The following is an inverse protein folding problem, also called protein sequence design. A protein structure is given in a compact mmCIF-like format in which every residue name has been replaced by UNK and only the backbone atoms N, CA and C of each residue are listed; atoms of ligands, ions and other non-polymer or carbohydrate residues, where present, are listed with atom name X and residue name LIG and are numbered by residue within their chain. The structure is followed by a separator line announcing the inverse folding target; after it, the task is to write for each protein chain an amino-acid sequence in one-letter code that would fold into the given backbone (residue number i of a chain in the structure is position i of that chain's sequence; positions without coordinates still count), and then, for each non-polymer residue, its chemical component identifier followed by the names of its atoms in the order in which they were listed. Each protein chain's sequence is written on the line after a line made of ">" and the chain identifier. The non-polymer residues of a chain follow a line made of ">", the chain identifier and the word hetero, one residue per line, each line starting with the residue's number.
data_IF_034051905398
#
_entry.id   IF_034051905398
#
_cell.length_a   1.000
_cell.length_b   1.000
_cell.length_c   1.000
_cell.angle_alpha   90.00
_cell.angle_beta   90.00
_cell.angle_gamma   90.00
#
_symmetry.space_group_name_H-M   'P 1'
#
loop_
_entity.id
_entity.type
_entity.pdbx_description
1 polymer ?
#
# COMPACT_ATOMS: atom_id res chain seq x y z
N UNK A 1 -6.11 12.56 -4.94
CA UNK A 1 -5.45 11.35 -5.90
C UNK A 1 -4.34 11.86 -7.01
N UNK A 2 -2.92 11.51 -7.14
CA UNK A 2 -2.36 11.28 -7.76
C UNK A 2 -1.34 10.19 -8.63
N UNK A 3 -1.37 10.36 -9.96
CA UNK A 3 -0.96 9.20 -10.73
C UNK A 3 0.03 9.61 -11.51
N UNK A 4 1.75 8.62 -11.09
CA UNK A 4 2.79 8.96 -12.20
C UNK A 4 2.72 7.25 -12.95
N UNK A 5 2.30 7.12 -13.91
CA UNK A 5 2.33 6.20 -14.40
C UNK A 5 3.83 5.09 -14.48
N UNK A 6 3.81 3.87 -13.91
CA UNK A 6 4.37 3.21 -13.50
C UNK A 6 5.39 3.36 -12.71
N UNK A 7 5.23 4.32 -11.77
CA UNK A 7 6.21 4.94 -10.94
C UNK A 7 5.27 5.10 -9.11
N UNK A 8 4.49 5.85 -9.71
CA UNK A 8 3.91 6.38 -8.31
C UNK A 8 2.48 6.33 -8.22
N UNK A 9 1.67 6.15 -7.06
CA UNK A 9 0.35 6.46 -7.12
C UNK A 9 -0.03 6.97 -5.18
N UNK A 10 -0.65 8.01 -5.09
CA UNK A 10 -0.91 8.46 -4.16
C UNK A 10 -2.70 8.54 -4.39
N UNK A 11 -2.94 7.71 -3.35
CA UNK A 11 -4.58 8.17 -3.10
C UNK A 11 -5.10 7.95 -1.46
N UNK A 12 -6.45 8.67 -1.30
CA UNK A 12 -7.15 8.40 0.10
C UNK A 12 -7.20 6.90 0.00
N UNK A 13 -6.90 6.74 1.19
CA UNK A 13 -8.13 5.06 1.90
C UNK A 13 -7.99 5.32 3.14
N UNK A 14 -9.77 4.30 3.45
CA UNK A 14 -9.65 4.23 4.82
C UNK A 14 -11.06 2.83 4.60
N UNK A 15 -11.10 1.98 5.81
CA UNK A 15 -12.16 1.18 5.56
C UNK A 15 -13.33 1.47 6.91
N UNK A 16 -14.24 0.13 6.72
CA UNK A 16 -15.14 0.45 7.49
C UNK A 16 -14.92 0.24 9.18
N UNK A 17 -13.36 0.31 9.53
CA UNK A 17 -13.36 0.17 11.05
C UNK A 17 -12.83 1.64 11.47
N UNK A 18 -13.23 2.21 10.06
CA UNK A 18 -13.05 4.13 10.55
C UNK A 18 -14.30 4.82 10.72
N UNK A 19 -14.34 5.40 11.78
CA UNK A 19 -15.23 6.11 12.37
C UNK A 19 -15.50 7.41 11.23
N UNK A 20 -16.82 8.08 11.50
CA UNK A 20 -17.38 8.81 10.48
C UNK A 20 -17.10 10.04 10.80
N UNK A 21 -16.41 10.36 11.87
CA UNK A 21 -15.57 11.45 12.13
C UNK A 21 -14.16 11.61 11.65
N UNK A 22 -13.84 10.63 11.46
CA UNK A 22 -12.15 10.20 11.31
C UNK A 22 -11.84 10.40 9.63
N UNK A 23 -11.19 11.43 9.35
CA UNK A 23 -10.50 11.75 8.20
C UNK A 23 -10.38 10.24 7.51
N UNK A 24 -9.74 10.55 6.27
CA UNK A 24 -9.22 9.26 5.38
C UNK A 24 -7.91 10.25 5.71
N UNK A 25 -7.03 8.35 5.85
CA UNK A 25 -5.87 7.96 5.72
C UNK A 25 -5.23 8.37 4.00
N UNK A 26 -3.89 8.03 3.91
CA UNK A 26 -3.16 8.33 2.86
C UNK A 26 -2.43 7.42 2.52
N UNK A 27 -2.36 6.56 1.25
CA UNK A 27 -1.15 5.58 0.66
C UNK A 27 -0.55 6.17 -0.06
N UNK A 28 0.91 5.83 0.05
CA UNK A 28 1.73 6.39 -1.14
C UNK A 28 2.13 5.29 -1.76
N UNK A 29 2.43 4.46 -3.35
CA UNK A 29 2.67 3.59 -3.39
C UNK A 29 4.15 3.79 -4.07
N UNK A 30 5.28 3.99 -4.30
CA UNK A 30 6.58 4.20 -5.12
C UNK A 30 7.01 2.71 -5.88
N UNK A 31 6.91 2.64 -6.74
CA UNK A 31 7.58 1.46 -7.88
C UNK A 31 8.72 2.51 -8.78
N UNK A 32 9.73 1.16 -8.06
CA UNK A 32 11.53 1.76 -8.36
C UNK A 32 11.58 0.61 -9.40
N UNK A 33 12.03 0.40 -10.39
CA UNK A 33 13.06 -0.38 -11.24
C UNK A 33 14.11 -0.98 -10.54
N UNK A 34 14.54 -1.89 -10.38
CA UNK A 34 15.84 -3.02 -10.04
C UNK A 34 16.29 -3.79 -10.62
N UNK A 35 17.34 -4.33 -10.85
CA UNK A 35 17.66 -5.39 -11.73
C UNK A 35 17.21 -6.83 -11.44
N UNK A 36 16.32 -6.96 -12.85
CA UNK A 36 15.56 -8.32 -12.45
C UNK A 36 14.00 -8.39 -11.63
N UNK A 37 13.58 -7.16 -11.86
CA UNK A 37 12.24 -7.01 -11.03
C UNK A 37 11.89 -5.15 -10.56
N UNK A 38 11.14 -5.38 -9.62
CA UNK A 38 10.67 -4.06 -9.16
C UNK A 38 10.71 -3.78 -7.75
N UNK A 39 11.16 -3.00 -6.77
CA UNK A 39 10.75 -2.79 -5.31
C UNK A 39 9.57 -1.89 -5.04
N UNK A 40 8.63 -2.42 -4.56
CA UNK A 40 7.50 -1.79 -4.23
C UNK A 40 7.77 -1.00 -2.71
N UNK A 41 7.48 0.25 -2.56
CA UNK A 41 7.76 0.98 -1.35
C UNK A 41 5.69 1.46 -1.34
N UNK A 42 5.35 0.61 0.18
CA UNK A 42 4.04 1.36 0.38
C UNK A 42 4.35 2.27 1.50
N UNK A 43 3.60 3.45 1.52
CA UNK A 43 3.52 4.37 2.49
C UNK A 43 2.10 4.63 3.32
N UNK A 44 2.31 4.60 4.41
CA UNK A 44 0.64 4.58 4.81
C UNK A 44 0.76 5.44 5.86
N UNK A 45 0.26 7.19 5.59
CA UNK A 45 0.44 7.91 6.55
C UNK A 45 -1.23 8.62 7.16
N UNK A 46 -1.58 9.44 7.80
CA UNK A 46 -2.67 10.11 8.18
C UNK A 46 -3.98 9.14 8.56
N UNK A 47 -3.01 8.04 9.29
CA UNK A 47 -3.68 7.20 10.16
C UNK A 47 -4.34 7.20 11.53
N UNK A 48 -5.42 6.77 11.55
CA UNK A 48 -6.22 6.81 13.13
C UNK A 48 -5.25 6.46 14.14
N UNK A 49 -5.02 6.64 15.55
CA UNK A 49 -3.70 6.19 16.92
C UNK A 49 -4.62 4.67 16.77
N UNK A 50 -5.77 3.77 16.42
CA UNK A 50 -5.71 2.38 16.27
C UNK A 50 -5.05 1.69 14.93
N UNK A 51 -4.62 2.53 13.61
CA UNK A 51 -4.32 2.39 12.50
C UNK A 51 -3.09 1.53 12.74
N UNK A 52 -2.39 1.54 13.49
CA UNK A 52 -1.19 0.54 13.46
C UNK A 52 -0.89 -0.95 13.12
N UNK A 53 -2.31 -1.65 12.90
CA UNK A 53 -2.60 -3.11 12.94
C UNK A 53 -2.14 -3.14 11.34
N UNK A 54 -2.70 -2.15 10.55
CA UNK A 54 -2.66 -2.15 9.15
C UNK A 54 -1.45 -2.48 8.44
N UNK A 55 -0.06 -2.17 8.95
CA UNK A 55 0.85 -2.55 8.17
C UNK A 55 0.82 -4.33 8.41
N UNK A 56 0.65 -5.26 9.14
CA UNK A 56 0.73 -6.53 9.05
C UNK A 56 -0.53 -6.79 8.47
N UNK A 57 -1.42 -5.95 8.15
CA UNK A 57 -2.59 -6.68 6.85
C UNK A 57 -2.17 -6.36 5.60
N UNK A 58 -1.19 -5.54 4.98
CA UNK A 58 -0.71 -4.76 4.15
C UNK A 58 0.28 -6.20 3.71
N UNK A 59 0.83 -6.72 4.57
CA UNK A 59 1.70 -7.48 4.33
C UNK A 59 1.17 -9.49 4.37
N UNK A 60 0.06 -9.29 4.95
CA UNK A 60 -0.31 -10.78 5.03
C UNK A 60 -1.26 -10.60 3.75
N UNK A 61 -1.97 -9.77 3.27
CA UNK A 61 -2.97 -9.59 2.05
C UNK A 61 -2.55 -9.05 1.02
N UNK A 62 -1.45 -8.26 0.88
CA UNK A 62 -0.90 -8.01 -0.20
C UNK A 62 0.66 -8.59 -0.75
N UNK A 63 1.71 -8.03 0.10
CA UNK A 63 2.76 -8.64 -0.18
C UNK A 63 3.57 -9.75 -0.42
N UNK A 64 2.62 -10.61 0.95
CA UNK A 64 3.15 -11.92 1.03
C UNK A 64 2.39 -12.71 -0.73
N UNK A 65 0.81 -12.65 -0.64
CA UNK A 65 0.40 -13.20 -1.99
C UNK A 65 0.90 -12.47 -3.33
N UNK A 66 1.38 -11.52 -3.18
CA UNK A 66 2.21 -10.89 -4.32
C UNK A 66 3.52 -11.35 -4.77
N UNK A 67 3.94 -11.46 -3.64
CA UNK A 67 5.81 -12.58 -3.74
C UNK A 67 5.49 -13.67 -4.25
N UNK A 68 4.40 -14.54 -3.66
CA UNK A 68 4.27 -15.74 -4.28
C UNK A 68 3.66 -15.88 -5.50
N UNK A 69 2.53 -15.00 -6.14
CA UNK A 69 2.09 -15.06 -7.59
C UNK A 69 3.45 -14.44 -8.44
N UNK A 70 4.28 -13.65 -7.85
CA UNK A 70 5.02 -13.34 -9.03
C UNK A 70 6.18 -14.10 -9.08
N UNK A 71 6.83 -14.74 -7.74
CA UNK A 71 7.89 -15.79 -8.28
C UNK A 71 7.57 -17.08 -8.98
N UNK A 72 5.96 -17.63 -9.47
CA UNK A 72 5.68 -18.19 -10.19
C UNK A 72 5.37 -18.30 -11.66
N UNK A 73 5.10 -16.88 -11.43
CA UNK A 73 4.67 -16.37 -13.03
C UNK A 73 6.16 -15.47 -13.71
N UNK A 74 7.53 -15.50 -13.03
CA UNK A 74 8.41 -14.67 -13.81
C UNK A 74 9.20 -15.58 -14.69
#
# INVERSE_FOLDING_TARGET
>A
MALDPGKRIVQSWRTTQFEASEEDSQIEVVLEEVDGGTKLTLRHTNLPPHGTRYEQGWKDHYFNPMKEYFSSHS
#
